data_IF_750033352554
#
_entry.id   IF_750033352554
#
_cell.length_a   1.000
_cell.length_b   1.000
_cell.length_c   1.000
_cell.angle_alpha   90.00
_cell.angle_beta   90.00
_cell.angle_gamma   90.00
#
_symmetry.space_group_name_H-M   'P 1'
#
loop_
_entity.id
_entity.type
_entity.pdbx_description
1 polymer ?
#
# COMPACT_ATOMS: atom_id res chain seq x y z
N UNK A 1 -6.71 8.42 20.96
CA UNK A 1 -5.89 8.00 20.17
C UNK A 1 -6.69 7.98 18.85
N UNK A 2 -5.38 8.46 17.72
CA UNK A 2 -6.22 8.73 16.31
C UNK A 2 -5.32 7.79 15.37
N UNK A 3 -6.80 6.80 14.64
CA UNK A 3 -6.09 6.19 13.34
C UNK A 3 -6.11 6.76 12.85
N UNK A 4 -5.32 6.58 11.37
CA UNK A 4 -5.47 6.56 9.92
C UNK A 4 -6.47 5.10 9.28
N UNK A 5 -7.46 5.42 8.82
CA UNK A 5 -8.07 4.27 8.07
C UNK A 5 -8.02 4.68 6.39
N UNK A 6 -7.54 3.62 6.02
CA UNK A 6 -7.55 4.13 4.52
C UNK A 6 -8.18 3.01 3.92
N UNK A 7 -9.39 3.65 3.16
CA UNK A 7 -9.90 2.24 2.24
C UNK A 7 -10.01 2.32 0.82
N UNK A 8 -10.38 1.15 0.10
CA UNK A 8 -10.51 1.38 -1.39
C UNK A 8 -9.03 1.47 -2.43
N UNK A 9 -8.07 1.19 -1.89
CA UNK A 9 -6.53 1.52 -1.99
C UNK A 9 -6.17 0.18 -3.62
N UNK A 10 -6.52 1.03 -4.84
CA UNK A 10 -5.91 0.05 -6.06
C UNK A 10 -4.71 0.63 -6.40
N UNK A 11 -3.67 -0.07 -7.00
CA UNK A 11 -2.24 0.42 -7.39
C UNK A 11 -2.21 -0.05 -8.93
N UNK A 12 -2.11 0.31 -9.71
CA UNK A 12 -1.34 -0.06 -10.90
C UNK A 12 -0.21 0.91 -11.80
N UNK A 13 0.05 0.08 -12.68
CA UNK A 13 1.61 0.88 -13.66
C UNK A 13 0.81 1.14 -14.84
N UNK A 14 0.25 0.50 -15.58
CA UNK A 14 -0.47 0.42 -16.88
C UNK A 14 -2.28 -0.09 -17.01
N UNK A 15 -2.77 0.13 -17.30
CA UNK A 15 -4.24 -0.02 -17.36
C UNK A 15 -4.36 -1.97 -17.52
N UNK A 16 -3.65 -2.65 -17.56
CA UNK A 16 -3.76 -4.22 -16.99
C UNK A 16 -2.86 -4.59 -15.99
N UNK A 17 -2.10 -4.31 -15.86
CA UNK A 17 -0.24 -4.06 -14.49
C UNK A 17 -1.43 -3.69 -13.42
N UNK A 18 -2.06 -4.21 -12.37
CA UNK A 18 -3.03 -4.09 -11.51
C UNK A 18 -1.79 -4.66 -10.34
N UNK A 19 -1.44 -4.14 -9.20
CA UNK A 19 -0.18 -4.56 -8.24
C UNK A 19 -0.95 -4.58 -6.86
N UNK A 20 -1.81 -3.76 -6.88
CA UNK A 20 -2.68 -3.82 -5.39
C UNK A 20 -4.50 -3.53 -5.78
N UNK A 21 -5.08 -3.93 -5.49
CA UNK A 21 -6.72 -3.74 -5.76
C UNK A 21 -7.66 -4.43 -4.33
N UNK A 22 -8.00 -3.15 -4.11
CA UNK A 22 -9.06 -2.95 -2.93
C UNK A 22 -8.22 -3.70 -1.53
N UNK A 23 -6.91 -2.21 -1.39
CA UNK A 23 -6.67 -2.70 0.09
C UNK A 23 -7.26 -2.06 0.98
N UNK A 24 -7.02 -2.27 1.94
CA UNK A 24 -7.65 -1.56 3.30
C UNK A 24 -6.47 -1.84 4.10
N UNK A 25 -6.21 -0.87 4.89
CA UNK A 25 -5.10 -0.26 6.12
C UNK A 25 -5.64 0.96 7.10
N UNK A 26 -5.54 0.19 8.06
CA UNK A 26 -5.87 0.95 9.35
C UNK A 26 -4.33 0.95 9.98
N UNK A 27 -3.63 2.03 10.74
CA UNK A 27 -2.55 2.52 10.94
C UNK A 27 -2.75 3.36 12.53
N UNK A 28 -2.15 3.07 13.54
CA UNK A 28 -2.59 3.70 14.35
C UNK A 28 -1.04 4.56 14.85
N UNK A 29 -1.38 5.81 15.37
CA UNK A 29 -0.18 6.30 15.64
C UNK A 29 0.62 6.05 16.79
N UNK A 30 2.00 6.04 16.61
CA UNK A 30 3.25 5.53 16.84
C UNK A 30 3.60 4.06 16.99
N UNK A 31 2.70 3.61 15.85
CA UNK A 31 2.89 2.21 15.33
C UNK A 31 4.29 2.04 14.29
N UNK A 32 5.21 1.01 13.71
CA UNK A 32 6.09 0.81 13.01
C UNK A 32 5.40 -0.11 12.54
N UNK A 33 4.93 -0.11 10.66
CA UNK A 33 4.62 -1.02 9.72
C UNK A 33 5.90 -1.31 8.98
N UNK A 34 6.10 -2.72 8.67
CA UNK A 34 6.44 -2.91 7.71
C UNK A 34 5.76 -3.82 5.81
N UNK A 35 6.06 -3.06 4.99
CA UNK A 35 6.22 -4.07 3.78
C UNK A 35 6.49 -4.65 3.32
N UNK A 36 6.07 -6.36 3.22
CA UNK A 36 6.86 -7.29 3.00
C UNK A 36 5.79 -8.18 1.64
N UNK A 37 6.61 -8.83 1.09
CA UNK A 37 6.10 -9.10 -0.20
C UNK A 37 7.62 -9.91 -1.56
N UNK A 38 6.98 -10.29 -2.57
CA UNK A 38 8.13 -10.35 -3.55
C UNK A 38 8.63 -9.50 -4.22
N UNK A 39 9.47 -9.50 -5.13
CA UNK A 39 9.88 -8.49 -5.66
C UNK A 39 8.88 -7.83 -6.56
N UNK A 40 8.31 -6.90 -7.14
CA UNK A 40 7.38 -6.45 -7.98
C UNK A 40 5.79 -5.90 -7.42
N UNK A 41 5.67 -6.69 -6.05
CA UNK A 41 4.23 -6.37 -5.60
C UNK A 41 4.06 -5.49 -4.83
N UNK A 42 4.43 -4.32 -5.43
CA UNK A 42 4.23 -2.78 -4.94
C UNK A 42 5.11 -2.05 -4.05
N UNK A 43 5.26 -2.70 -2.92
CA UNK A 43 6.49 -2.29 -2.25
C UNK A 43 7.34 -1.24 -2.23
N UNK A 44 8.08 -0.72 -3.68
CA UNK A 44 8.73 0.46 -3.88
C UNK A 44 7.76 1.40 -4.80
N UNK A 45 8.17 2.26 -4.43
CA UNK A 45 8.39 3.90 -5.07
C UNK A 45 9.42 4.22 -5.30
N UNK A 46 10.41 4.01 -6.38
CA UNK A 46 11.83 4.62 -6.86
C UNK A 46 11.18 6.13 -7.36
N UNK A 47 11.83 7.07 -6.93
CA UNK A 47 11.39 8.55 -7.06
C UNK A 47 12.81 8.75 -7.86
N UNK A 48 12.35 8.67 -9.94
CA UNK A 48 13.52 9.43 -10.17
C UNK A 48 12.62 10.30 -11.04
#
# INVERSE_FOLDING_TARGET
MSSLDIHDVSVWYEWDNVILENVELQLEKGAVYGLLGVNGAGKQHEVN
#
